data_IF_728634651477
#
_entry.id   IF_728634651477
#
_cell.length_a   1.000
_cell.length_b   1.000
_cell.length_c   1.000
_cell.angle_alpha   90.00
_cell.angle_beta   90.00
_cell.angle_gamma   90.00
#
_symmetry.space_group_name_H-M   'P 1'
#
loop_
_entity.id
_entity.type
_entity.pdbx_description
1 polymer ?
#
# COMPACT_ATOMS: atom_id res chain seq x y z
N UNK A 1 12.08 -13.21 -9.20
CA UNK A 1 13.00 -13.28 -7.86
C UNK A 1 12.49 -12.27 -6.99
N UNK A 2 12.96 -12.24 -5.62
CA UNK A 2 13.10 -11.21 -4.46
C UNK A 2 13.77 -11.23 -4.23
N UNK A 3 14.21 -9.76 -3.75
CA UNK A 3 15.69 -9.53 -2.36
C UNK A 3 15.08 -9.28 -1.11
N UNK A 4 15.86 -9.66 -0.23
CA UNK A 4 15.93 -9.80 0.70
C UNK A 4 17.07 -8.66 1.60
N UNK A 5 17.12 -7.96 2.08
CA UNK A 5 17.90 -6.83 2.83
C UNK A 5 17.67 -7.08 4.13
N UNK A 6 18.64 -8.16 4.87
CA UNK A 6 18.56 -8.35 6.50
C UNK A 6 19.47 -7.70 7.27
N UNK A 7 19.40 -6.27 7.35
CA UNK A 7 20.10 -5.32 7.88
C UNK A 7 19.03 -4.89 8.86
N UNK A 8 19.73 -4.97 10.49
CA UNK A 8 19.05 -3.66 11.54
C UNK A 8 18.60 -2.58 10.78
N UNK A 9 17.67 -1.81 11.55
CA UNK A 9 17.10 -0.39 12.12
C UNK A 9 18.44 -0.19 11.92
N UNK A 10 18.10 1.27 10.72
CA UNK A 10 18.96 2.63 10.70
C UNK A 10 19.99 2.34 9.60
N UNK A 11 19.54 1.08 8.87
CA UNK A 11 20.73 0.78 7.50
C UNK A 11 20.56 1.28 6.39
N UNK A 12 19.19 2.20 6.32
CA UNK A 12 18.89 3.01 4.87
C UNK A 12 18.09 2.17 4.25
N UNK A 13 17.21 0.81 4.65
CA UNK A 13 16.58 -0.08 3.97
C UNK A 13 15.32 0.64 3.08
N UNK A 14 14.45 1.81 3.86
CA UNK A 14 13.39 2.78 3.32
C UNK A 14 13.69 3.57 2.54
N UNK A 15 15.30 3.92 2.44
CA UNK A 15 15.62 4.44 1.21
C UNK A 15 16.12 4.20 -0.03
N UNK A 16 16.40 2.47 0.67
CA UNK A 16 16.64 1.45 -0.95
C UNK A 16 15.58 1.47 -1.77
N UNK A 17 14.28 1.05 -0.52
CA UNK A 17 13.01 0.67 -1.27
C UNK A 17 12.36 2.06 -2.43
N UNK A 18 12.66 3.23 -1.45
CA UNK A 18 12.39 4.50 -2.32
C UNK A 18 13.06 4.58 -3.41
N UNK A 19 14.19 3.95 -3.80
CA UNK A 19 15.20 3.67 -5.01
C UNK A 19 14.93 2.86 -5.88
N UNK A 20 14.18 1.91 -5.24
CA UNK A 20 13.63 0.88 -6.48
C UNK A 20 12.48 1.33 -6.78
N UNK A 21 11.19 1.72 -6.11
CA UNK A 21 10.33 2.62 -6.47
C UNK A 21 10.07 3.63 -7.29
N UNK A 22 11.36 4.57 -7.29
CA UNK A 22 11.57 5.66 -8.05
C UNK A 22 12.52 5.50 -9.84
N UNK A 23 13.30 4.17 -9.54
CA UNK A 23 13.35 3.73 -10.57
C UNK A 23 12.42 2.96 -11.39
N UNK A 24 11.64 2.20 -10.85
CA UNK A 24 10.60 1.27 -11.38
C UNK A 24 9.51 2.78 -12.04
N UNK A 25 9.40 3.35 -11.15
CA UNK A 25 8.48 4.96 -11.69
C UNK A 25 9.11 5.30 -12.81
N UNK A 26 10.36 5.33 -13.46
CA UNK A 26 10.68 6.10 -14.57
C UNK A 26 10.57 5.29 -15.46
N UNK A 27 10.33 3.90 -15.39
CA UNK A 27 10.14 2.84 -16.21
C UNK A 27 8.42 2.38 -16.59
N UNK A 28 8.12 3.59 -16.03
CA UNK A 28 6.70 3.40 -16.61
C UNK A 28 5.55 2.23 -15.18
N UNK A 29 6.59 1.52 -14.24
CA UNK A 29 5.19 0.96 -13.86
C UNK A 29 4.72 2.13 -12.44
N UNK A 30 3.77 2.08 -12.17
CA UNK A 30 2.91 3.58 -11.77
C UNK A 30 2.33 2.94 -10.29
N UNK A 31 2.17 2.08 -10.25
CA UNK A 31 1.00 1.32 -9.39
C UNK A 31 2.15 0.52 -8.01
N UNK A 32 2.36 1.11 -7.06
CA UNK A 32 3.42 0.41 -5.82
C UNK A 32 2.41 0.14 -4.31
N UNK A 33 2.77 -1.19 -4.05
CA UNK A 33 2.62 -1.30 -2.50
C UNK A 33 3.83 -1.27 -1.78
N UNK A 34 3.61 -0.79 -0.28
CA UNK A 34 4.73 -0.28 0.68
C UNK A 34 4.39 -1.13 1.83
N UNK A 35 4.10 -2.45 2.18
CA UNK A 35 4.03 -3.05 4.10
C UNK A 35 4.91 -2.67 4.57
N UNK A 36 4.99 -2.50 5.89
CA UNK A 36 5.55 -2.08 6.88
C UNK A 36 4.91 -2.30 8.04
N UNK A 37 5.69 -2.64 9.23
CA UNK A 37 5.71 -2.73 10.98
C UNK A 37 4.50 -2.31 11.69
N UNK A 38 4.50 -0.71 11.68
CA UNK A 38 3.74 0.60 11.73
C UNK A 38 2.75 1.49 10.85
N UNK A 39 2.21 2.05 11.04
CA UNK A 39 1.42 3.48 9.91
C UNK A 39 2.43 4.64 10.65
N UNK A 40 3.22 4.82 11.37
CA UNK A 40 4.40 5.91 11.53
C UNK A 40 5.30 5.78 10.82
N UNK A 41 5.74 4.76 9.96
CA UNK A 41 6.84 5.02 8.75
C UNK A 41 6.05 5.39 7.59
N UNK A 42 4.69 5.31 7.81
CA UNK A 42 3.65 6.10 6.20
C UNK A 42 4.79 7.33 5.97
N UNK A 43 4.80 8.30 6.99
CA UNK A 43 5.47 9.69 6.52
C UNK A 43 7.69 9.42 6.26
N UNK A 44 7.84 8.42 7.13
CA UNK A 44 9.14 8.41 6.73
C UNK A 44 9.41 7.80 5.10
N UNK A 45 8.31 6.75 4.25
CA UNK A 45 8.11 6.27 3.22
C UNK A 45 8.08 7.44 2.63
N UNK A 46 7.07 8.31 2.51
CA UNK A 46 6.90 9.77 1.86
C UNK A 46 8.06 10.47 1.91
N UNK A 47 9.06 10.70 2.44
CA UNK A 47 10.19 11.23 3.04
C UNK A 47 11.15 10.87 1.89
N UNK A 48 11.47 9.58 2.05
CA UNK A 48 12.85 8.64 1.22
C UNK A 48 12.00 8.90 -0.18
N UNK A 49 10.80 8.87 -0.41
CA UNK A 49 10.22 9.08 -2.04
C UNK A 49 10.95 10.60 -2.24
N UNK A 50 10.07 11.50 -1.67
CA UNK A 50 10.61 13.07 -1.68
C UNK A 50 12.05 13.56 -2.07
N UNK A 51 13.02 12.77 -0.79
CA UNK A 51 14.46 13.08 -0.61
C UNK A 51 15.41 12.46 -2.07
N UNK A 52 14.31 11.50 -2.96
CA UNK A 52 15.07 11.13 -4.17
C UNK A 52 14.22 12.31 -5.31
N UNK A 53 13.56 13.25 -5.13
CA UNK A 53 12.48 13.69 -6.32
C UNK A 53 11.47 13.20 -6.99
N UNK A 54 11.32 11.65 -6.84
CA UNK A 54 10.49 10.79 -7.51
C UNK A 54 9.15 11.53 -7.88
N UNK A 55 8.78 12.57 -6.98
CA UNK A 55 6.79 12.97 -6.87
C UNK A 55 6.32 11.95 -6.93
N UNK A 56 6.69 11.03 -6.68
CA UNK A 56 5.46 9.95 -6.15
C UNK A 56 4.48 10.17 -5.09
N UNK A 57 3.23 10.48 -4.70
CA UNK A 57 2.42 10.40 -3.59
C UNK A 57 2.28 8.79 -3.00
N UNK A 58 2.45 9.06 -1.56
CA UNK A 58 2.46 7.71 -0.92
C UNK A 58 0.66 7.87 0.55
N UNK A 59 0.02 6.67 0.08
CA UNK A 59 -1.49 7.03 0.42
C UNK A 59 -1.23 5.40 1.74
N UNK A 60 -1.77 6.16 2.99
CA UNK A 60 -1.87 5.11 3.70
C UNK A 60 -3.27 4.38 3.57
N UNK A 61 -3.78 3.14 3.55
CA UNK A 61 -4.56 2.20 3.26
C UNK A 61 -5.47 2.30 4.52
N UNK A 62 -5.19 2.73 5.91
CA UNK A 62 -6.11 2.72 6.93
C UNK A 62 -6.58 4.33 6.95
N UNK A 63 -6.32 5.35 6.24
CA UNK A 63 -6.94 6.44 5.55
C UNK A 63 -7.20 6.57 4.86
N UNK A 64 -7.74 5.46 3.84
CA UNK A 64 -8.11 5.46 2.90
C UNK A 64 -9.71 4.29 3.42
N UNK A 65 -9.66 3.66 4.03
CA UNK A 65 -10.71 2.57 4.85
C UNK A 65 -11.68 3.67 5.81
N UNK A 66 -10.79 4.24 6.66
CA UNK A 66 -11.80 4.87 7.45
C UNK A 66 -12.82 6.34 6.54
N UNK A 67 -12.30 6.80 5.53
CA UNK A 67 -13.04 7.62 4.74
C UNK A 67 -13.97 7.13 3.83
N UNK A 68 -14.21 5.86 4.01
CA UNK A 68 -15.24 5.12 2.74
C UNK A 68 -16.00 3.88 2.99
N UNK A 69 -15.59 3.92 4.45
CA UNK A 69 -16.90 2.29 4.69
C UNK A 69 -16.37 1.05 4.25
N UNK A 70 -17.12 -0.07 4.03
CA UNK A 70 -17.04 -1.07 3.57
C UNK A 70 -17.04 -1.36 2.57
N UNK A 71 -15.59 -2.30 1.73
CA UNK A 71 -15.65 -2.27 0.30
C UNK A 71 -16.72 -2.22 -0.62
N UNK A 72 -17.76 -2.57 -0.26
CA UNK A 72 -18.42 -2.96 -1.09
C UNK A 72 -19.49 -1.32 -1.78
N UNK A 73 -18.68 -0.39 -1.64
CA UNK A 73 -19.26 0.53 -2.36
C UNK A 73 -18.24 0.65 -3.74
N UNK A 74 -18.43 0.91 -5.07
CA UNK A 74 -17.25 1.20 -5.82
C UNK A 74 -16.72 2.70 -5.55
N UNK A 75 -16.62 3.17 -4.53
CA UNK A 75 -15.92 4.19 -4.01
C UNK A 75 -14.61 4.17 -3.47
N UNK A 76 -13.86 3.09 -3.39
CA UNK A 76 -12.94 2.82 -3.18
C UNK A 76 -11.98 2.86 -4.14
N UNK A 77 -12.05 2.47 -5.59
CA UNK A 77 -11.43 3.39 -6.69
C UNK A 77 -10.73 4.54 -6.77
N UNK A 78 -12.16 5.22 -6.31
CA UNK A 78 -12.46 6.95 -6.37
C UNK A 78 -11.29 7.44 -5.36
N UNK A 79 -11.47 6.69 -4.31
CA UNK A 79 -10.51 6.79 -2.85
C UNK A 79 -9.18 7.41 -2.80
N UNK A 80 -8.61 5.87 -3.93
CA UNK A 80 -7.29 5.66 -4.11
C UNK A 80 -6.79 6.61 -5.09
N UNK A 81 -7.55 7.39 -6.32
CA UNK A 81 -7.42 7.94 -7.41
C UNK A 81 -7.18 9.77 -6.96
N UNK A 82 -8.22 10.02 -5.95
CA UNK A 82 -7.89 11.12 -4.71
C UNK A 82 -7.17 11.28 -4.08
N UNK A 83 -6.10 10.26 -3.79
CA UNK A 83 -4.77 10.46 -3.05
C UNK A 83 -3.70 9.96 -3.27
N UNK A 84 -3.45 9.76 -4.69
CA UNK A 84 -2.32 9.13 -5.17
C UNK A 84 -2.25 9.61 -6.70
N UNK A 85 -3.42 9.97 -7.42
CA UNK A 85 -4.02 10.67 -8.62
C UNK A 85 -4.58 9.29 -9.90
N UNK A 86 -4.74 10.23 -10.70
CA UNK A 86 -5.34 9.21 -12.07
C UNK A 86 -5.00 7.80 -11.91
N UNK A 87 -5.71 6.70 -11.87
CA UNK A 87 -5.40 5.75 -12.25
C UNK A 87 -4.48 5.23 -10.71
N UNK A 88 -4.66 5.26 -9.86
CA UNK A 88 -4.37 4.89 -8.50
C UNK A 88 -2.30 5.00 -8.96
N UNK A 89 -2.26 6.01 -9.30
CA UNK A 89 -0.76 5.97 -9.55
C UNK A 89 -0.18 6.73 -8.43
N UNK A 90 1.05 5.43 -7.29
CA UNK A 90 1.52 6.00 -6.62
C UNK A 90 2.18 4.55 -5.90
N UNK A 91 1.76 5.11 -4.34
CA UNK A 91 2.44 4.09 -3.91
C UNK A 91 1.13 3.70 -2.17
N UNK A 92 0.43 2.77 -2.44
CA UNK A 92 -0.23 2.68 -0.84
C UNK A 92 0.44 1.83 0.21
N UNK A 93 -0.04 2.36 1.30
CA UNK A 93 1.14 2.04 2.64
C UNK A 93 0.22 1.27 3.50
N UNK A 94 0.63 0.11 3.86
CA UNK A 94 -0.38 -0.38 5.05
C UNK A 94 0.67 -1.33 5.55
N UNK A 95 0.04 -2.10 7.11
CA UNK A 95 0.97 -2.89 7.98
C UNK A 95 1.09 -4.62 8.28
N UNK A 96 1.56 -4.97 7.91
CA UNK A 96 1.57 -6.32 8.41
C UNK A 96 0.41 -7.19 9.35
N UNK A 97 0.32 -6.15 10.25
CA UNK A 97 -1.38 -5.90 10.80
C UNK A 97 -2.30 -6.34 10.00
N UNK A 98 -2.82 -5.19 9.18
CA UNK A 98 -3.70 -4.99 8.47
C UNK A 98 -3.97 -6.25 7.70
N UNK A 99 -2.84 -7.06 7.20
CA UNK A 99 -2.43 -7.98 5.93
C UNK A 99 -3.01 -9.45 7.20
N UNK A 100 -2.85 -9.55 8.46
CA UNK A 100 -3.10 -10.77 9.66
C UNK A 100 -4.40 -10.68 10.17
N UNK A 101 -5.47 -10.13 10.01
CA UNK A 101 -6.59 -9.86 10.83
C UNK A 101 -7.80 -10.84 9.94
N UNK A 102 -7.45 -11.39 9.47
CA UNK A 102 -8.57 -12.19 8.69
C UNK A 102 -9.22 -13.87 9.62
N UNK A 103 -8.02 -13.83 10.69
CA UNK A 103 -8.59 -15.06 11.52
C UNK A 103 -8.75 -15.40 12.94
N UNK A 104 -9.87 -13.55 13.39
CA UNK A 104 -10.46 -13.85 14.73
C UNK A 104 -11.92 -13.80 14.04
N UNK A 105 -12.87 -15.24 14.30
CA UNK A 105 -14.24 -15.48 14.83
C UNK A 105 -15.01 -14.86 13.87
N UNK A 106 -15.68 -15.04 12.72
CA UNK A 106 -16.99 -14.03 12.13
C UNK A 106 -16.87 -13.16 12.06
N UNK A 107 -16.14 -12.48 10.56
CA UNK A 107 -17.19 -11.44 9.70
C UNK A 107 -16.15 -12.76 8.23
N UNK A 108 -17.15 -13.31 7.53
CA UNK A 108 -17.14 -14.01 6.48
C UNK A 108 -17.21 -12.58 5.59
N UNK A 109 -16.43 -12.14 4.50
CA UNK A 109 -14.74 -12.65 4.38
C UNK A 109 -14.19 -11.51 4.77
N UNK A 110 -12.88 -11.55 4.99
CA UNK A 110 -12.31 -10.57 5.87
C UNK A 110 -11.52 -9.70 4.47
N UNK A 111 -11.99 -9.47 2.94
CA UNK A 111 -12.51 -9.37 2.36
C UNK A 111 -12.45 -10.24 1.15
N UNK A 112 -13.08 -11.39 0.70
CA UNK A 112 -12.71 -12.04 -0.25
C UNK A 112 -12.24 -12.33 -1.75
N UNK A 113 -10.92 -12.65 -1.74
CA UNK A 113 -10.48 -13.36 -2.97
C UNK A 113 -9.70 -14.48 -2.51
N UNK A 114 -10.52 -15.52 -2.42
CA UNK A 114 -11.14 -16.11 -1.38
C UNK A 114 -9.98 -16.60 -0.03
N UNK A 115 -10.70 -15.57 1.03
CA UNK A 115 -10.47 -15.98 2.11
C UNK A 115 -8.50 -15.17 2.13
N UNK A 116 -7.99 -14.62 1.71
CA UNK A 116 -7.75 -13.31 2.04
C UNK A 116 -5.67 -12.90 2.00
N UNK A 117 -5.51 -12.00 1.44
CA UNK A 117 -4.80 -10.95 1.90
C UNK A 117 -4.41 -9.17 1.99
N UNK A 118 -5.64 -8.81 2.20
CA UNK A 118 -6.98 -8.57 3.11
C UNK A 118 -7.94 -8.87 2.03
N UNK A 119 -8.14 -8.31 1.07
CA UNK A 119 -8.69 -9.31 -0.10
C UNK A 119 -7.42 -9.00 -1.10
N UNK A 120 -6.15 -9.58 -0.77
CA UNK A 120 -5.33 -9.28 -1.87
C UNK A 120 -4.64 -7.90 -2.07
N UNK A 121 -5.01 -7.19 -1.09
CA UNK A 121 -4.97 -5.54 -1.15
C UNK A 121 -6.34 -5.59 -2.23
N UNK A 122 -7.68 -5.80 -1.80
CA UNK A 122 -9.14 -5.43 -2.27
C UNK A 122 -8.61 -5.62 -3.70
N UNK A 123 -8.44 -6.71 -4.47
CA UNK A 123 -8.12 -6.98 -5.80
C UNK A 123 -7.07 -6.26 -6.50
N UNK A 124 -6.85 -5.33 -5.76
CA UNK A 124 -5.28 -4.47 -5.75
C UNK A 124 -6.25 -2.98 -6.54
N UNK A 125 -6.97 -2.15 -6.18
CA UNK A 125 -7.29 -0.96 -6.54
C UNK A 125 -8.15 -1.16 -7.97
N UNK A 126 -9.69 -2.45 -7.71
CA UNK A 126 -10.17 -1.55 -8.25
C UNK A 126 -11.38 -3.22 -8.46
N UNK A 127 -11.52 -4.16 -7.21
CA UNK A 127 -12.28 -5.25 -7.32
C UNK A 127 -13.54 -5.33 -7.33
N UNK A 128 -14.56 -5.46 -8.33
CA UNK A 128 -15.92 -6.08 -7.75
C UNK A 128 -15.82 -7.78 -7.66
N UNK A 129 -16.80 -8.07 -6.92
CA UNK A 129 -17.42 -9.34 -7.49
C UNK A 129 -18.85 -9.55 -8.56
#
# INVERSE_FOLDING_TARGET
AGYCLGDGTGCGKGRVIAGLIAHLWGQGIKRHVWVSISNDLHEDAQRDLNDLGAGVSVASLGDVLKMYGHPNSGRLSQAVERRLGPGGHGVLFLTYAMLTSAKRRSEEPLFDPAVSRLGQVFEWLGGAS
#
